data_IF_467188862708
#
_entry.id   IF_467188862708
#
_cell.length_a   1.000
_cell.length_b   1.000
_cell.length_c   1.000
_cell.angle_alpha   90.00
_cell.angle_beta   90.00
_cell.angle_gamma   90.00
#
_symmetry.space_group_name_H-M   'P 1'
#
loop_
_entity.id
_entity.type
_entity.pdbx_description
1 polymer ?
#
# COMPACT_ATOMS: atom_id res chain seq x y z
N UNK A 1 16.78 8.39 -13.79
CA UNK A 1 18.35 8.79 -12.89
C UNK A 1 17.51 8.32 -11.28
N UNK A 2 16.20 8.56 -10.07
CA UNK A 2 15.73 7.58 -9.16
C UNK A 2 15.62 6.38 -9.00
N UNK A 3 14.84 5.77 -10.14
CA UNK A 3 14.74 4.26 -10.59
C UNK A 3 16.53 3.69 -10.90
N UNK A 4 17.05 4.32 -11.71
CA UNK A 4 18.73 3.60 -11.48
C UNK A 4 19.46 3.43 -10.67
N UNK A 5 19.33 4.77 -9.79
CA UNK A 5 19.82 4.80 -8.65
C UNK A 5 19.25 3.46 -7.86
N UNK A 6 18.15 3.15 -6.70
CA UNK A 6 17.46 2.60 -6.35
C UNK A 6 17.29 0.92 -7.19
N UNK A 7 17.34 0.47 -8.27
CA UNK A 7 18.08 -0.44 -8.97
C UNK A 7 18.95 -1.12 -8.74
N UNK A 8 19.93 -0.35 -7.87
CA UNK A 8 21.16 -1.33 -7.33
C UNK A 8 20.64 -1.89 -6.18
N UNK A 9 19.78 -1.71 -5.57
CA UNK A 9 19.38 -2.71 -4.42
C UNK A 9 19.11 -3.97 -4.70
N UNK A 10 18.45 -4.08 -5.68
CA UNK A 10 18.27 -5.82 -6.81
C UNK A 10 17.37 -6.08 -5.99
N UNK A 11 17.64 -7.90 -5.60
CA UNK A 11 16.86 -8.57 -4.46
C UNK A 11 15.95 -8.10 -3.36
N UNK A 12 16.62 -6.64 -3.00
CA UNK A 12 16.65 -6.05 -1.28
C UNK A 12 15.41 -4.38 -2.32
N UNK A 13 15.43 -4.95 -3.30
CA UNK A 13 14.05 -3.79 -3.80
C UNK A 13 12.44 -4.24 -3.61
N UNK A 14 12.09 -3.52 -2.48
CA UNK A 14 10.94 -4.03 -2.52
C UNK A 14 10.28 -3.06 -3.29
N UNK A 15 8.80 -2.50 -2.81
CA UNK A 15 7.66 -1.47 -3.40
C UNK A 15 8.40 -0.34 -3.61
N UNK A 16 8.32 0.42 -4.46
CA UNK A 16 8.63 2.17 -3.97
C UNK A 16 6.99 2.53 -3.57
N UNK A 17 7.26 3.26 -2.45
CA UNK A 17 5.99 4.28 -2.38
C UNK A 17 6.03 5.22 -2.98
N UNK A 18 4.61 5.71 -3.24
CA UNK A 18 4.21 7.26 -4.00
C UNK A 18 3.18 7.49 -3.23
N UNK A 19 3.53 8.66 -2.40
CA UNK A 19 2.61 8.80 -1.30
C UNK A 19 2.58 10.42 -1.65
N UNK A 20 0.84 11.17 -1.90
CA UNK A 20 0.89 12.19 -2.36
C UNK A 20 0.40 12.93 -0.67
N UNK A 21 0.30 14.14 -1.01
CA UNK A 21 0.12 15.08 -0.49
C UNK A 21 -1.62 15.19 0.15
N UNK A 22 -2.47 15.49 1.29
CA UNK A 22 -3.42 15.71 1.50
C UNK A 22 -4.23 16.38 0.56
N UNK A 23 -3.78 17.78 0.13
CA UNK A 23 -4.50 18.88 -1.02
C UNK A 23 -3.95 18.13 -2.21
N UNK A 24 -3.49 17.63 -2.56
CA UNK A 24 -3.72 17.40 -3.91
C UNK A 24 -4.75 16.16 -4.66
N UNK A 25 -5.95 17.06 -5.04
CA UNK A 25 -7.02 16.01 -5.72
C UNK A 25 -6.79 15.09 -6.41
N UNK A 26 -7.69 14.22 -7.33
CA UNK A 26 -8.17 13.28 -8.58
C UNK A 26 -7.68 14.31 -9.74
N UNK A 27 -6.45 13.36 -10.14
CA UNK A 27 -6.28 14.06 -11.55
C UNK A 27 -6.08 12.64 -12.20
N UNK A 28 -6.89 12.20 -12.96
CA UNK A 28 -6.42 10.96 -13.76
C UNK A 28 -5.68 10.71 -14.46
N UNK A 29 -5.20 12.37 -15.45
CA UNK A 29 -4.46 12.59 -16.60
C UNK A 29 -3.26 12.63 -15.93
N UNK A 30 -2.84 13.36 -14.96
CA UNK A 30 -1.45 13.17 -14.32
C UNK A 30 -0.98 11.73 -13.45
N UNK A 31 -1.91 11.48 -13.17
CA UNK A 31 -1.40 9.93 -12.27
C UNK A 31 -1.49 9.12 -13.82
N UNK A 32 -2.24 9.03 -14.87
CA UNK A 32 -2.26 8.14 -15.94
C UNK A 32 -0.61 8.34 -16.62
N UNK A 33 -0.06 9.82 -16.65
CA UNK A 33 0.92 10.16 -17.28
C UNK A 33 2.64 9.47 -16.77
N UNK A 34 2.00 9.79 -14.91
CA UNK A 34 3.02 8.94 -13.94
C UNK A 34 3.09 7.65 -14.12
N UNK A 35 1.99 6.58 -14.08
CA UNK A 35 2.13 5.19 -14.21
C UNK A 35 2.50 4.77 -15.28
N UNK A 36 2.26 5.16 -16.74
CA UNK A 36 2.70 4.68 -17.55
C UNK A 36 4.11 5.31 -17.98
N UNK A 37 4.79 6.09 -17.61
CA UNK A 37 6.20 6.36 -17.37
C UNK A 37 7.00 5.79 -16.24
N UNK A 38 6.47 5.39 -16.06
CA UNK A 38 7.30 4.19 -14.53
C UNK A 38 8.43 3.71 -15.66
N UNK A 39 9.15 2.87 -15.01
CA UNK A 39 10.21 1.61 -15.36
C UNK A 39 9.62 0.12 -15.21
N UNK A 40 9.93 -0.43 -16.42
CA UNK A 40 9.24 -1.68 -16.75
C UNK A 40 9.85 -3.01 -15.17
N UNK A 41 9.08 -3.50 -14.48
CA UNK A 41 9.86 -4.40 -13.37
C UNK A 41 9.45 -3.90 -12.18
N UNK A 42 9.24 -2.18 -12.01
CA UNK A 42 9.26 -1.68 -10.68
C UNK A 42 7.85 -2.28 -9.95
N UNK A 43 8.23 -2.51 -8.91
CA UNK A 43 6.63 -2.49 -8.33
C UNK A 43 6.26 -1.25 -7.23
N UNK A 44 5.36 -0.32 -7.91
CA UNK A 44 4.81 0.37 -7.40
C UNK A 44 3.51 0.83 -6.33
N UNK A 45 3.55 1.72 -5.24
CA UNK A 45 2.06 1.56 -4.78
C UNK A 45 2.11 2.75 -4.48
N UNK A 46 0.65 3.24 -4.35
CA UNK A 46 0.52 4.46 -4.26
C UNK A 46 -1.05 4.76 -3.26
N UNK A 47 -0.37 5.58 -2.29
CA UNK A 47 -0.86 6.27 -1.00
C UNK A 47 -1.39 7.66 -1.16
N UNK A 48 -2.80 8.00 -1.59
CA UNK A 48 -3.42 8.64 -2.02
C UNK A 48 -4.07 9.32 -0.56
N UNK A 49 -3.77 10.41 -0.44
CA UNK A 49 -4.77 11.18 1.12
C UNK A 49 -5.81 12.53 0.83
N UNK A 50 -6.50 12.17 -0.27
CA UNK A 50 -7.77 12.61 -0.24
C UNK A 50 -8.83 12.00 -1.05
N UNK A 51 -9.77 11.84 -0.53
CA UNK A 51 -10.98 10.99 -0.92
C UNK A 51 -11.53 11.11 -2.54
N UNK A 52 -11.05 11.87 -3.00
CA UNK A 52 -11.59 11.97 -4.32
C UNK A 52 -10.79 10.97 -5.43
N UNK A 53 -9.52 10.92 -4.62
CA UNK A 53 -8.71 9.33 -5.65
C UNK A 53 -9.06 8.34 -5.42
N UNK A 54 -10.39 7.97 -4.56
CA UNK A 54 -10.98 6.66 -4.06
C UNK A 54 -12.02 6.48 -4.94
N UNK A 55 -11.94 6.22 -6.41
CA UNK A 55 -12.41 6.37 -7.18
C UNK A 55 -12.50 5.32 -8.31
N UNK A 56 -13.05 4.64 -8.86
CA UNK A 56 -13.29 3.06 -10.10
C UNK A 56 -12.31 3.99 -10.81
N UNK A 57 -12.53 4.75 -11.44
CA UNK A 57 -11.36 5.20 -13.05
C UNK A 57 -9.99 4.56 -12.27
N UNK A 58 -9.61 5.48 -10.95
CA UNK A 58 -8.29 5.61 -10.49
C UNK A 58 -8.22 3.89 -10.48
N UNK A 59 -8.61 3.28 -9.89
CA UNK A 59 -9.00 1.87 -9.36
C UNK A 59 -8.55 0.83 -10.67
N UNK A 60 -9.25 0.97 -11.72
CA UNK A 60 -9.00 0.37 -13.25
C UNK A 60 -7.42 0.61 -13.94
N UNK A 61 -7.06 2.29 -13.18
CA UNK A 61 -6.01 2.54 -14.27
C UNK A 61 -5.01 1.66 -13.10
N UNK A 62 -4.97 1.94 -12.20
CA UNK A 62 -3.84 1.39 -11.24
C UNK A 62 -3.52 -0.50 -11.47
N UNK A 63 -4.88 -0.99 -11.86
CA UNK A 63 -4.79 -2.23 -12.17
C UNK A 63 -4.34 -2.62 -13.84
N UNK A 64 -4.72 -1.53 -14.38
CA UNK A 64 -4.29 -2.05 -15.99
C UNK A 64 -2.55 -1.40 -15.87
N UNK A 65 -2.07 -0.29 -15.22
CA UNK A 65 -0.25 -0.59 -14.87
C UNK A 65 -0.05 -1.45 -13.63
N UNK A 66 -0.54 -2.68 -13.28
CA UNK A 66 0.06 -3.25 -11.99
C UNK A 66 0.63 -2.58 -10.92
N UNK A 67 0.23 -1.52 -10.83
CA UNK A 67 0.20 -0.92 -9.48
C UNK A 67 -0.83 -0.87 -8.52
N UNK A 68 0.09 -0.87 -7.02
CA UNK A 68 -0.93 -1.20 -5.90
C UNK A 68 -1.51 0.39 -5.38
N UNK A 69 -2.67 -0.05 -5.19
CA UNK A 69 -3.22 0.59 -3.99
C UNK A 69 -2.43 0.70 -2.69
N UNK A 70 -2.34 1.81 -2.45
CA UNK A 70 -1.62 1.40 -0.66
C UNK A 70 -2.99 1.88 0.42
N UNK A 71 -3.19 0.59 0.78
CA UNK A 71 -4.35 0.51 1.64
C UNK A 71 -3.79 0.89 2.97
N UNK A 72 -3.97 2.13 3.56
CA UNK A 72 -3.58 3.12 4.47
C UNK A 72 -4.81 3.00 5.66
N UNK A 73 -4.69 2.97 6.65
CA UNK A 73 -5.78 2.73 7.71
C UNK A 73 -4.91 3.33 8.64
N UNK A 74 -5.38 4.61 8.96
CA UNK A 74 -5.35 6.41 9.89
C UNK A 74 -6.06 6.57 10.34
N UNK A 75 -6.09 7.40 11.31
CA UNK A 75 -7.30 8.26 12.05
C UNK A 75 -7.88 9.26 11.12
N UNK A 76 -7.14 9.69 9.95
CA UNK A 76 -7.33 11.00 9.28
C UNK A 76 -8.13 10.19 8.41
N UNK A 77 -7.85 9.09 7.65
CA UNK A 77 -8.56 8.91 6.11
C UNK A 77 -7.91 7.26 6.42
N UNK A 78 -9.31 6.21 6.03
CA UNK A 78 -9.14 5.00 5.65
C UNK A 78 -9.40 4.76 4.26
N UNK A 79 -7.74 4.37 3.33
CA UNK A 79 -8.31 3.99 2.44
C UNK A 79 -9.31 2.67 2.04
N UNK A 80 -9.86 2.64 1.00
CA UNK A 80 -10.88 1.17 0.61
C UNK A 80 -10.06 0.24 0.60
N UNK A 81 -10.38 -1.09 0.82
CA UNK A 81 -10.27 -2.47 0.92
C UNK A 81 -9.61 -2.88 -0.11
N UNK A 82 -9.18 -2.44 -1.32
CA UNK A 82 -9.50 -3.12 -2.57
C UNK A 82 -8.08 -3.32 -3.43
N UNK A 83 -8.03 -3.94 -4.22
CA UNK A 83 -6.77 -4.98 -4.71
C UNK A 83 -6.91 -4.22 -6.22
N UNK A 84 -5.58 -3.93 -6.42
CA UNK A 84 -5.19 -3.07 -7.89
C UNK A 84 -4.14 -3.94 -8.51
N UNK A 85 -3.72 -4.95 -7.91
CA UNK A 85 -2.14 -5.31 -8.10
C UNK A 85 -2.21 -6.98 -7.92
N UNK A 86 -1.58 -7.71 -8.43
CA UNK A 86 -1.42 -9.11 -8.10
C UNK A 86 -0.51 -8.96 -7.10
N UNK A 87 -0.53 -7.80 -6.00
CA UNK A 87 0.68 -8.16 -4.65
C UNK A 87 -0.29 -6.96 -3.79
N UNK A 88 0.03 -6.91 -2.62
CA UNK A 88 -0.88 -6.00 -1.74
C UNK A 88 0.32 -5.21 -1.06
N UNK A 89 0.09 -4.15 -0.74
CA UNK A 89 0.62 -2.76 0.48
C UNK A 89 -0.53 -2.12 1.19
N UNK A 90 0.09 -2.55 2.38
CA UNK A 90 -0.65 -1.96 3.54
C UNK A 90 -0.04 -1.06 4.38
N UNK A 91 -0.49 -0.11 5.15
CA UNK A 91 -0.07 0.81 5.97
C UNK A 91 -1.00 1.02 7.18
N UNK A 92 -0.97 -0.05 8.17
CA UNK A 92 -1.40 0.07 9.00
C UNK A 92 -0.64 1.16 10.24
N UNK A 93 -1.47 2.18 10.24
CA UNK A 93 -1.15 3.23 10.87
C UNK A 93 -1.93 3.84 12.42
N UNK A 94 -2.54 3.50 12.74
CA UNK A 94 -3.51 3.23 13.85
C UNK A 94 -2.84 3.33 15.08
N UNK A 95 -2.54 4.06 16.28
CA UNK A 95 -1.89 3.35 17.49
C UNK A 95 -2.87 2.19 18.64
N UNK A 96 -3.98 2.44 18.34
CA UNK A 96 -4.58 1.79 18.75
C UNK A 96 -5.50 0.28 18.64
N UNK A 97 -4.32 -0.66 18.09
CA UNK A 97 -4.75 -1.75 17.16
C UNK A 97 -5.00 -2.76 18.70
N UNK A 98 -6.05 -3.51 18.76
CA UNK A 98 -6.33 -4.20 19.37
C UNK A 98 -6.13 -5.99 18.37
N UNK A 99 -6.42 -7.07 19.63
CA UNK A 99 -5.87 -8.35 19.22
C UNK A 99 -7.07 -8.95 17.66
N UNK A 100 -8.11 -8.02 17.68
CA UNK A 100 -9.40 -8.52 17.41
C UNK A 100 -9.22 -7.52 15.94
N UNK A 101 -8.36 -6.38 15.58
CA UNK A 101 -8.24 -5.63 14.40
C UNK A 101 -7.13 -6.54 13.59
N UNK A 102 -6.22 -6.75 14.30
CA UNK A 102 -5.25 -8.06 13.76
C UNK A 102 -5.82 -8.82 12.84
N UNK A 103 -6.42 -9.60 13.93
CA UNK A 103 -7.33 -10.76 13.36
C UNK A 103 -8.33 -10.48 12.12
N UNK A 104 -9.20 -9.26 11.99
CA UNK A 104 -9.67 -9.05 10.96
C UNK A 104 -9.17 -8.73 9.73
N UNK A 105 -7.26 -8.23 9.90
CA UNK A 105 -6.23 -8.14 8.86
C UNK A 105 -5.64 -9.08 8.17
N UNK A 106 -5.83 -9.90 9.25
CA UNK A 106 -5.34 -11.12 8.28
C UNK A 106 -6.22 -11.93 7.55
N UNK A 107 -7.68 -11.69 8.18
CA UNK A 107 -8.76 -12.02 7.32
C UNK A 107 -8.78 -11.22 6.41
N UNK A 108 -8.53 -10.29 5.89
CA UNK A 108 -8.90 -9.48 4.50
C UNK A 108 -7.40 -10.07 4.14
N UNK A 109 -6.46 -10.26 4.51
CA UNK A 109 -5.07 -10.50 3.37
C UNK A 109 -5.28 -11.74 3.06
N UNK A 110 -5.90 -12.98 3.89
CA UNK A 110 -5.98 -14.10 3.28
C UNK A 110 -7.47 -14.29 2.06
N UNK A 111 -8.29 -13.52 1.95
CA UNK A 111 -8.99 -13.21 1.28
C UNK A 111 -8.75 -12.65 -0.33
N UNK A 112 -7.45 -12.04 -0.25
CA UNK A 112 -6.79 -11.66 -1.52
C UNK A 112 -6.25 -12.86 -2.10
N UNK A 113 -6.98 -14.01 -3.26
CA UNK A 113 -6.89 -14.77 -3.62
C UNK A 113 -5.65 -14.67 -4.69
N UNK A 114 -5.63 -13.41 -5.12
CA UNK A 114 -4.43 -13.17 -6.33
C UNK A 114 -3.38 -12.69 -5.99
N UNK A 115 -3.19 -12.36 -4.71
CA UNK A 115 -1.86 -11.71 -4.33
C UNK A 115 -0.57 -12.95 -4.04
N UNK A 116 0.13 -12.70 -5.09
CA UNK A 116 1.56 -13.55 -4.61
C UNK A 116 2.55 -13.09 -3.43
N UNK A 117 2.04 -11.65 -3.22
CA UNK A 117 3.11 -11.25 -1.84
C UNK A 117 2.27 -10.17 -1.36
N UNK A 118 2.81 -9.33 -0.08
CA UNK A 118 1.90 -8.51 0.53
C UNK A 118 3.29 -7.88 1.35
N UNK A 119 3.03 -6.85 0.98
CA UNK A 119 4.01 -5.93 2.54
C UNK A 119 3.37 -4.70 2.99
N UNK A 120 3.60 -4.97 4.34
CA UNK A 120 2.54 -4.71 5.92
C UNK A 120 3.87 -4.20 6.70
N UNK A 121 3.26 -2.58 6.58
CA UNK A 121 3.90 -1.54 7.69
C UNK A 121 3.05 -1.14 8.90
N UNK A 122 3.66 -1.55 9.86
CA UNK A 122 2.93 -1.01 11.17
C UNK A 122 3.78 0.94 11.43
N UNK A 123 2.94 2.02 11.73
CA UNK A 123 3.36 3.09 11.84
C UNK A 123 5.25 3.22 12.93
N UNK A 124 6.11 3.31 12.90
CA UNK A 124 6.50 3.76 13.53
C UNK A 124 6.43 4.61 15.24
N UNK A 125 6.41 4.79 15.94
CA UNK A 125 5.72 5.42 17.03
C UNK A 125 6.78 5.23 18.29
N UNK A 126 6.65 6.01 19.16
CA UNK A 126 7.61 6.48 20.08
C UNK A 126 7.30 5.09 21.41
N UNK A 127 6.31 4.70 21.67
CA UNK A 127 5.65 3.76 22.39
C UNK A 127 6.38 2.39 22.17
N UNK A 128 6.89 2.26 20.37
CA UNK A 128 7.41 0.67 19.83
C UNK A 128 6.70 -0.32 19.69
N UNK A 129 5.58 -0.56 19.84
CA UNK A 129 4.40 -1.33 19.91
C UNK A 129 4.67 -1.96 18.37
N UNK A 130 4.30 -1.54 17.03
CA UNK A 130 4.73 -1.88 16.27
C UNK A 130 5.59 -2.91 15.60
N UNK A 131 6.72 -3.24 15.81
CA UNK A 131 7.15 -4.61 16.19
C UNK A 131 6.30 -5.87 16.40
N UNK A 132 5.63 -5.58 17.89
CA UNK A 132 4.64 -6.87 18.51
C UNK A 132 4.04 -6.75 17.66
N UNK A 133 2.84 -5.76 17.00
CA UNK A 133 1.90 -6.24 15.89
C UNK A 133 1.88 -6.91 15.01
N UNK A 134 3.59 -6.19 14.60
CA UNK A 134 3.89 -7.34 12.96
C UNK A 134 4.04 -9.16 13.65
N UNK A 135 4.78 -8.87 14.71
CA UNK A 135 5.12 -10.35 15.11
C UNK A 135 3.59 -11.30 15.53
N UNK A 136 2.76 -10.60 15.93
CA UNK A 136 1.65 -11.31 15.98
C UNK A 136 0.47 -11.37 14.73
N UNK A 137 0.58 -10.50 13.66
CA UNK A 137 0.90 -10.64 12.18
C UNK A 137 1.44 -12.01 11.76
N UNK A 138 2.16 -11.75 11.88
CA UNK A 138 3.19 -13.05 11.18
C UNK A 138 2.59 -14.40 11.71
N UNK A 139 2.31 -14.35 13.39
CA UNK A 139 2.34 -15.72 13.94
C UNK A 139 0.72 -16.13 13.32
N UNK A 140 -0.25 -15.12 13.31
CA UNK A 140 -1.79 -15.32 12.23
C UNK A 140 -1.58 -15.65 11.19
N UNK A 141 -1.04 -15.62 10.17
CA UNK A 141 -0.32 -15.43 9.12
C UNK A 141 0.22 -16.85 8.53
N UNK A 142 0.65 -17.08 9.61
CA UNK A 142 1.65 -18.68 9.15
C UNK A 142 0.70 -19.93 9.34
#
# INVERSE_FOLDING_TARGET
>A
YFYDVVSALDAKLGPVLFQLPPNFKKDTFILGDFVNGLPGGMRAAFEFRHESWFDQEVFDLLKATKAALCIADSEKLTAPKVSTATWGYLRLRREDYSKIDIEHWVEFVRAQHGWDDVFIYFKHEEAGTGPKLARQMMELLA
#
